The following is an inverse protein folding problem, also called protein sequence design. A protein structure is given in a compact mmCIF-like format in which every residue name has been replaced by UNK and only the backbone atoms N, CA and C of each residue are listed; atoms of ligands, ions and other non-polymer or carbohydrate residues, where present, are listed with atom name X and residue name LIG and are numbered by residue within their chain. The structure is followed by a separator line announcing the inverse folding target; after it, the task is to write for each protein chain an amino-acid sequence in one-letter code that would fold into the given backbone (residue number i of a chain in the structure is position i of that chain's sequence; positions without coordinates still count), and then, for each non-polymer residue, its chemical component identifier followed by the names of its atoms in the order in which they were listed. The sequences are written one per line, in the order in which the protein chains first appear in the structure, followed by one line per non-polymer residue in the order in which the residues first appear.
data_IF_266876246041
#
_entry.id   IF_266876246041
#
_cell.length_a   1.000
_cell.length_b   1.000
_cell.length_c   1.000
_cell.angle_alpha   90.00
_cell.angle_beta   90.00
_cell.angle_gamma   90.00
#
_symmetry.space_group_name_H-M   'P 1'
#
loop_
_entity.id
_entity.type
_entity.pdbx_description
1 polymer ?
#
# COMPACT_ATOMS: atom_id res chain seq x y z
N UNK A 1 -19.23 -61.43 25.00
CA UNK A 1 -17.96 -61.61 25.80
C UNK A 1 -18.19 -60.54 27.30
N UNK A 2 -17.90 -61.47 28.75
CA UNK A 2 -17.22 -61.79 28.86
C UNK A 2 -16.06 -61.33 29.08
N UNK A 3 -15.36 -60.46 29.63
CA UNK A 3 -15.12 -60.71 31.06
C UNK A 3 -14.78 -59.19 31.75
N UNK A 4 -14.75 -59.15 33.05
CA UNK A 4 -14.89 -59.18 34.48
C UNK A 4 -15.28 -58.01 35.93
N UNK A 5 -15.87 -58.64 35.89
CA UNK A 5 -16.25 -57.75 37.71
C UNK A 5 -15.62 -58.27 38.78
N UNK A 6 -14.82 -57.85 39.84
CA UNK A 6 -14.55 -58.01 40.96
C UNK A 6 -13.20 -58.29 41.10
N UNK A 7 -12.09 -58.24 41.52
CA UNK A 7 -10.95 -58.82 42.37
C UNK A 7 -10.80 -58.09 43.80
N UNK A 8 -10.68 -58.67 44.61
CA UNK A 8 -10.40 -58.53 46.29
C UNK A 8 -10.77 -57.47 47.13
N UNK A 9 -11.29 -57.22 47.89
CA UNK A 9 -11.31 -56.16 49.45
C UNK A 9 -10.31 -56.87 50.36
N UNK A 10 -9.72 -57.49 50.48
CA UNK A 10 -8.84 -57.65 51.53
C UNK A 10 -7.29 -57.62 51.87
N UNK A 11 -6.15 -57.08 52.73
CA UNK A 11 -6.62 -56.78 54.26
C UNK A 11 -6.42 -55.05 54.44
N UNK A 12 -6.72 -54.14 55.26
CA UNK A 12 -7.25 -54.41 57.06
C UNK A 12 -6.61 -52.99 57.88
N UNK A 13 -6.99 -52.72 57.98
CA UNK A 13 -7.07 -51.60 59.55
C UNK A 13 -6.83 -50.37 58.70
N UNK A 14 -7.02 -49.07 59.37
CA UNK A 14 -8.37 -48.49 60.62
C UNK A 14 -9.07 -47.75 60.14
N UNK A 15 -10.10 -47.26 60.73
CA UNK A 15 -11.01 -46.25 61.43
C UNK A 15 -10.01 -44.94 61.44
N UNK A 16 -10.17 -43.62 61.43
CA UNK A 16 -11.69 -42.75 61.67
C UNK A 16 -11.56 -42.53 60.00
N UNK A 17 -12.56 -41.04 60.02
CA UNK A 17 -13.75 -40.35 60.38
C UNK A 17 -14.68 -39.72 59.72
N UNK A 18 -15.36 -39.16 60.29
CA UNK A 18 -16.38 -38.14 59.68
C UNK A 18 -17.01 -37.86 58.17
N UNK A 19 -18.02 -37.99 57.63
CA UNK A 19 -18.51 -37.61 56.35
C UNK A 19 -18.94 -36.58 56.58
N UNK A 20 -18.59 -35.06 56.09
CA UNK A 20 -19.34 -33.58 56.57
C UNK A 20 -19.97 -33.47 54.69
N UNK A 21 -21.53 -34.24 54.98
CA UNK A 21 -21.79 -33.65 53.59
C UNK A 21 -21.39 -31.97 53.04
N UNK A 22 -20.30 -31.92 52.53
CA UNK A 22 -20.33 -31.11 51.38
C UNK A 22 -21.98 -30.79 50.87
N UNK A 23 -22.94 -30.15 50.55
CA UNK A 23 -23.46 -30.00 49.98
C UNK A 23 -23.24 -29.56 48.31
N UNK A 24 -23.43 -30.21 47.05
CA UNK A 24 -22.72 -29.79 46.18
C UNK A 24 -23.17 -28.28 45.89
N UNK A 25 -22.61 -27.06 46.22
CA UNK A 25 -22.68 -25.73 46.02
C UNK A 25 -22.65 -26.67 44.31
N UNK A 26 -23.89 -25.84 43.10
CA UNK A 26 -23.58 -25.80 41.77
C UNK A 26 -22.21 -25.21 41.55
N UNK A 27 -21.45 -25.19 40.27
CA UNK A 27 -20.50 -25.05 39.66
C UNK A 27 -21.30 -23.21 39.63
N UNK A 28 -20.44 -22.16 40.13
CA UNK A 28 -20.35 -21.11 40.07
C UNK A 28 -19.73 -20.45 38.41
N UNK A 29 -20.84 -20.73 37.52
CA UNK A 29 -20.06 -19.94 36.20
C UNK A 29 -19.91 -18.95 36.85
N UNK A 30 -18.24 -18.43 36.82
CA UNK A 30 -17.80 -17.38 37.00
C UNK A 30 -17.49 -16.72 35.60
N UNK A 31 -18.63 -15.54 35.39
CA UNK A 31 -18.51 -14.93 34.19
C UNK A 31 -17.48 -14.77 33.58
N UNK A 32 -16.73 -15.00 32.69
CA UNK A 32 -15.83 -14.41 31.89
C UNK A 32 -15.53 -13.08 32.06
N UNK A 33 -14.90 -12.98 32.67
CA UNK A 33 -14.87 -11.22 32.61
C UNK A 33 -13.92 -10.70 31.38
N UNK A 34 -14.50 -10.02 30.67
CA UNK A 34 -14.63 -9.36 29.15
C UNK A 34 -13.45 -8.08 29.23
N UNK A 35 -13.27 -7.66 30.86
CA UNK A 35 -12.14 -6.39 31.09
C UNK A 35 -11.50 -6.48 32.24
N UNK A 36 -10.79 -7.77 31.77
CA UNK A 36 -9.70 -8.39 33.33
C UNK A 36 -8.66 -7.38 33.51
N UNK A 37 -8.55 -6.56 32.78
CA UNK A 37 -7.34 -5.56 33.30
C UNK A 37 -7.65 -3.96 32.58
N UNK A 38 -8.86 -3.77 32.38
CA UNK A 38 -9.60 -2.42 32.40
C UNK A 38 -9.30 -1.92 33.63
N UNK A 39 -8.54 -0.56 33.51
CA UNK A 39 -8.95 0.26 34.75
C UNK A 39 -9.83 1.20 34.62
N UNK A 40 -10.05 2.22 35.24
CA UNK A 40 -10.85 3.12 35.44
C UNK A 40 -10.25 3.84 36.77
N UNK A 41 -9.62 5.38 36.06
CA UNK A 41 -8.99 6.45 37.04
C UNK A 41 -10.28 6.89 37.86
N UNK A 42 -9.78 7.66 39.08
CA UNK A 42 -10.30 8.75 39.66
C UNK A 42 -10.36 10.26 38.84
N UNK A 43 -11.43 10.88 38.83
CA UNK A 43 -12.04 12.08 37.91
C UNK A 43 -12.30 11.74 36.76
N UNK A 44 -12.14 10.43 36.11
CA UNK A 44 -12.30 10.34 34.70
C UNK A 44 -14.36 10.66 34.52
N UNK A 45 -14.50 11.24 33.32
CA UNK A 45 -15.85 11.30 32.88
C UNK A 45 -16.67 9.77 32.30
N UNK A 46 -17.94 9.67 32.18
CA UNK A 46 -18.41 8.54 31.51
C UNK A 46 -17.94 8.50 30.26
N UNK A 47 -17.84 9.74 29.50
CA UNK A 47 -17.27 9.84 28.14
C UNK A 47 -15.76 9.64 27.86
N UNK A 48 -14.62 9.80 29.16
CA UNK A 48 -13.60 9.05 28.64
C UNK A 48 -13.60 7.80 28.75
N UNK A 49 -14.05 7.15 30.32
CA UNK A 49 -14.19 5.69 30.06
C UNK A 49 -15.03 4.84 29.11
N UNK A 50 -15.48 5.61 28.26
CA UNK A 50 -16.52 5.09 27.22
C UNK A 50 -15.19 4.64 26.43
N UNK A 51 -14.68 6.00 25.64
CA UNK A 51 -13.44 6.37 25.26
C UNK A 51 -12.31 4.83 24.87
N UNK A 52 -11.72 5.39 26.48
CA UNK A 52 -11.00 4.16 26.42
C UNK A 52 -11.30 2.84 26.87
N UNK A 53 -12.66 2.29 26.71
CA UNK A 53 -13.42 0.88 26.95
C UNK A 53 -13.51 0.06 25.78
N UNK A 54 -13.71 1.11 24.51
CA UNK A 54 -13.78 0.81 23.32
C UNK A 54 -12.77 0.82 22.74
N UNK A 55 -11.46 1.38 22.93
CA UNK A 55 -10.10 1.24 22.28
C UNK A 55 -9.19 0.07 23.36
N UNK A 56 -9.68 -0.31 24.20
CA UNK A 56 -9.30 -1.39 25.41
C UNK A 56 -9.95 -2.80 24.52
N UNK A 57 -11.01 -2.79 24.23
CA UNK A 57 -11.72 -3.51 23.40
C UNK A 57 -10.42 -3.97 22.04
N UNK A 58 -10.51 -3.12 20.95
CA UNK A 58 -9.91 -3.20 20.27
C UNK A 58 -8.60 -3.23 20.49
N UNK A 59 -7.59 -3.63 21.53
CA UNK A 59 -6.49 -3.85 21.52
C UNK A 59 -6.05 -5.47 22.40
N UNK A 60 -7.02 -5.31 23.23
CA UNK A 60 -7.12 -6.42 24.10
C UNK A 60 -7.48 -7.75 22.97
N UNK A 61 -8.15 -7.60 22.23
CA UNK A 61 -8.61 -8.73 21.20
C UNK A 61 -8.40 -8.50 19.68
N UNK A 62 -7.51 -7.66 19.16
CA UNK A 62 -7.22 -7.47 17.91
C UNK A 62 -8.43 -7.14 16.84
N UNK A 63 -9.52 -6.47 17.55
CA UNK A 63 -10.30 -5.54 16.47
C UNK A 63 -10.06 -4.79 15.63
N UNK A 64 -10.87 -4.44 14.56
CA UNK A 64 -10.39 -3.39 13.64
C UNK A 64 -10.49 -2.21 14.28
N UNK A 65 -9.61 -1.22 14.23
CA UNK A 65 -9.40 0.05 14.90
C UNK A 65 -10.38 1.23 14.46
N UNK A 66 -11.37 0.81 14.38
CA UNK A 66 -12.90 1.73 13.85
C UNK A 66 -13.50 2.84 14.79
N UNK A 67 -13.41 4.15 14.86
CA UNK A 67 -14.24 4.90 16.10
C UNK A 67 -15.62 4.55 15.49
N UNK A 68 -16.32 3.89 14.68
CA UNK A 68 -17.48 3.42 14.57
C UNK A 68 -17.89 1.96 14.84
N UNK A 69 -16.88 0.80 15.46
CA UNK A 69 -16.92 -0.28 16.07
C UNK A 69 -17.81 -0.57 16.80
N UNK A 70 -18.70 0.60 17.09
CA UNK A 70 -19.89 0.07 18.06
C UNK A 70 -20.91 -1.14 17.19
N UNK A 71 -20.76 -1.14 15.89
CA UNK A 71 -21.10 -2.83 15.26
C UNK A 71 -20.51 -3.98 16.11
N UNK A 72 -19.73 -3.92 17.03
CA UNK A 72 -18.67 -5.60 17.94
C UNK A 72 -19.79 -5.33 18.67
N UNK A 73 -19.59 -4.34 19.49
CA UNK A 73 -20.10 -4.49 20.75
C UNK A 73 -20.69 -2.95 21.27
N UNK A 74 -22.09 -2.78 22.63
CA UNK A 74 -22.44 -1.81 22.62
C UNK A 74 -22.39 -1.72 24.48
N UNK A 75 -22.08 -0.40 24.55
CA UNK A 75 -21.82 -0.45 26.05
C UNK A 75 -22.30 0.50 26.65
N UNK A 76 -22.76 0.48 28.10
CA UNK A 76 -23.51 1.13 28.88
C UNK A 76 -22.29 0.67 30.33
N UNK A 77 -22.04 2.17 30.96
CA UNK A 77 -21.55 2.71 32.07
C UNK A 77 -22.66 3.57 33.18
N UNK A 78 -22.55 2.59 34.21
CA UNK A 78 -23.68 3.31 35.02
C UNK A 78 -22.38 3.22 36.47
N UNK A 79 -22.74 4.52 37.31
CA UNK A 79 -22.14 5.04 38.08
C UNK A 79 -23.31 5.40 39.12
N UNK A 80 -22.83 5.33 40.48
CA UNK A 80 -24.26 5.46 41.67
C UNK A 80 -25.42 5.40 41.00
N UNK A 81 -26.05 4.57 40.57
CA UNK A 81 -27.85 4.05 39.55
C UNK A 81 -27.82 5.30 38.59
N UNK A 82 -27.15 5.58 37.95
CA UNK A 82 -26.84 6.63 37.21
C UNK A 82 -25.97 6.35 35.78
N UNK A 83 -26.85 6.26 34.70
CA UNK A 83 -26.00 5.93 33.30
C UNK A 83 -25.25 7.11 33.14
N UNK A 84 -23.94 6.85 33.23
CA UNK A 84 -22.89 8.27 32.92
C UNK A 84 -22.42 7.90 30.99
N UNK A 85 -23.12 7.21 30.36
CA UNK A 85 -22.33 6.68 29.12
C UNK A 85 -21.62 7.62 28.16
N UNK A 86 -22.32 9.24 28.38
CA UNK A 86 -21.71 9.70 27.24
C UNK A 86 -21.75 11.22 28.27
N UNK A 87 -21.94 10.77 29.11
CA UNK A 87 -21.44 12.12 30.42
C UNK A 87 -20.73 12.29 30.13
N UNK A 88 -20.05 14.23 29.99
CA UNK A 88 -19.11 14.94 30.28
C UNK A 88 -19.03 15.44 31.61
N UNK A 89 -19.61 15.65 32.49
CA UNK A 89 -19.53 16.67 33.58
C UNK A 89 -20.00 15.07 34.81
N UNK A 90 -20.02 14.45 34.94
CA UNK A 90 -19.79 13.40 35.63
C UNK A 90 -18.57 12.99 35.98
N UNK A 91 -17.97 12.85 37.06
CA UNK A 91 -17.00 12.00 37.03
C UNK A 91 -16.64 11.11 38.00
N UNK A 92 -16.21 10.01 38.48
CA UNK A 92 -16.00 9.03 39.17
C UNK A 92 -15.28 9.09 39.93
N UNK A 93 -15.33 8.61 41.61
CA UNK A 93 -14.50 9.17 42.89
C UNK A 93 -14.17 7.57 43.37
N UNK A 94 -12.34 7.90 43.78
CA UNK A 94 -11.79 7.07 44.20
C UNK A 94 -12.56 5.94 45.13
N UNK A 95 -12.51 4.63 44.93
CA UNK A 95 -13.31 3.61 45.88
C UNK A 95 -14.62 3.54 45.82
N UNK A 96 -15.10 3.98 44.72
CA UNK A 96 -16.82 4.15 43.85
C UNK A 96 -16.34 2.33 43.11
N UNK A 97 -18.02 2.34 42.37
CA UNK A 97 -18.11 0.87 41.89
C UNK A 97 -18.91 1.50 40.61
N UNK A 98 -18.46 1.39 39.60
CA UNK A 98 -18.69 1.59 38.17
C UNK A 98 -19.15 -0.06 37.85
N UNK A 99 -20.46 -0.16 37.11
CA UNK A 99 -21.20 -0.90 36.81
C UNK A 99 -21.08 -1.26 35.17
N UNK A 100 -20.22 -1.86 34.53
CA UNK A 100 -20.18 -1.55 33.21
C UNK A 100 -21.06 -2.91 32.07
N UNK A 101 -22.12 -2.86 31.23
CA UNK A 101 -23.00 -4.11 31.13
C UNK A 101 -22.07 -3.81 29.19
N UNK A 102 -21.75 -4.74 28.68
CA UNK A 102 -21.40 -4.84 27.18
C UNK A 102 -22.00 -6.10 26.20
N UNK A 103 -22.75 -5.65 25.43
CA UNK A 103 -23.66 -6.50 24.54
C UNK A 103 -23.03 -7.01 23.45
N UNK A 104 -22.55 -7.92 22.64
CA UNK A 104 -21.59 -8.27 22.00
C UNK A 104 -22.60 -8.50 20.75
N UNK A 105 -22.17 -7.84 19.27
CA UNK A 105 -23.62 -8.26 18.69
C UNK A 105 -23.63 -9.53 17.77
N UNK A 106 -24.93 -9.91 17.09
CA UNK A 106 -24.63 -11.72 16.86
C UNK A 106 -23.79 -11.78 15.68
N UNK A 107 -23.53 -12.71 15.43
CA UNK A 107 -22.90 -13.02 13.77
C UNK A 107 -23.12 -12.44 12.68
N UNK A 108 -22.21 -11.46 12.27
CA UNK A 108 -22.52 -10.62 11.09
C UNK A 108 -21.11 -10.54 10.17
N UNK A 109 -21.57 -10.55 8.96
CA UNK A 109 -20.30 -11.49 8.15
C UNK A 109 -19.59 -10.06 7.86
N UNK A 110 -19.94 -8.92 8.14
CA UNK A 110 -19.12 -7.72 7.54
C UNK A 110 -18.05 -7.47 8.61
N UNK A 111 -18.14 -7.91 10.09
CA UNK A 111 -17.29 -7.95 10.66
C UNK A 111 -16.58 -9.26 11.67
N UNK A 112 -16.83 -10.42 10.38
CA UNK A 112 -16.27 -11.71 10.70
C UNK A 112 -15.43 -11.84 11.62
N UNK A 113 -14.23 -11.67 11.02
CA UNK A 113 -12.58 -11.39 11.25
C UNK A 113 -12.44 -11.03 12.88
N UNK A 114 -13.17 -10.13 13.42
CA UNK A 114 -13.17 -9.39 14.80
C UNK A 114 -14.11 -10.23 15.97
N UNK A 115 -15.02 -10.77 15.43
CA UNK A 115 -16.25 -11.63 15.99
C UNK A 115 -15.26 -12.95 16.02
N UNK A 116 -14.81 -13.14 15.24
CA UNK A 116 -13.75 -14.66 15.22
C UNK A 116 -12.63 -14.43 16.52
N UNK A 117 -11.98 -13.13 16.31
CA UNK A 117 -10.94 -13.06 18.08
C UNK A 117 -11.57 -13.09 19.50
N UNK A 118 -12.95 -12.64 19.59
CA UNK A 118 -14.06 -12.85 20.18
C UNK A 118 -14.46 -14.11 21.17
N UNK A 119 -14.40 -14.82 19.81
CA UNK A 119 -14.77 -16.28 20.32
C UNK A 119 -13.67 -17.21 20.70
N UNK A 120 -12.53 -16.92 19.69
CA UNK A 120 -10.91 -17.47 20.12
C UNK A 120 -11.03 -17.15 21.73
N UNK A 121 -11.28 -16.15 21.66
CA UNK A 121 -11.09 -15.70 23.13
C UNK A 121 -11.93 -16.14 24.59
N UNK A 122 -12.71 -16.88 23.57
CA UNK A 122 -14.31 -17.97 24.32
C UNK A 122 -15.61 -16.68 24.85
N UNK A 123 -15.91 -16.07 23.74
CA UNK A 123 -16.67 -14.93 24.33
C UNK A 123 -17.81 -15.16 23.62
N UNK A 124 -19.65 -15.57 23.55
CA UNK A 124 -20.56 -15.88 23.14
C UNK A 124 -20.73 -14.80 22.16
N UNK A 125 -21.07 -14.25 21.01
CA UNK A 125 -21.83 -13.37 20.00
C UNK A 125 -23.47 -13.46 20.39
N UNK A 126 -23.74 -12.35 20.73
CA UNK A 126 -25.06 -11.99 21.22
C UNK A 126 -25.30 -12.06 22.35
N UNK A 127 -24.53 -12.27 23.59
CA UNK A 127 -24.74 -12.21 24.79
C UNK A 127 -24.22 -10.90 25.11
N UNK A 128 -24.81 -10.53 26.46
CA UNK A 128 -24.57 -9.46 27.13
C UNK A 128 -23.46 -9.73 28.79
N UNK A 129 -22.51 -9.07 28.95
CA UNK A 129 -21.72 -8.95 30.04
C UNK A 129 -21.49 -8.48 30.88
N UNK A 130 -21.62 -8.22 32.15
CA UNK A 130 -21.49 -7.27 33.19
C UNK A 130 -20.50 -7.32 33.77
N UNK A 131 -19.71 -6.40 34.07
CA UNK A 131 -18.39 -6.27 34.86
C UNK A 131 -18.70 -5.21 36.01
N UNK A 132 -18.46 -5.20 37.44
CA UNK A 132 -18.00 -4.17 38.49
C UNK A 132 -16.91 -4.08 38.45
N UNK A 133 -16.24 -2.72 37.90
CA UNK A 133 -15.07 -2.04 38.19
C UNK A 133 -14.82 -0.93 39.16
N UNK A 134 -14.21 -1.57 40.42
CA UNK A 134 -13.82 -0.35 41.90
C UNK A 134 -12.72 0.78 41.16
N UNK A 135 -13.21 1.94 41.15
CA UNK A 135 -12.47 3.25 40.95
C UNK A 135 -11.13 3.30 41.96
N UNK A 136 -10.25 2.99 41.00
CA UNK A 136 -8.81 3.51 41.89
C UNK A 136 -7.91 4.61 41.37
N UNK A 137 -6.90 5.55 42.41
CA UNK A 137 -5.84 5.82 42.21
C UNK A 137 -5.27 5.13 41.05
N UNK A 138 -4.57 6.18 40.17
CA UNK A 138 -3.43 5.25 38.96
C UNK A 138 -2.61 4.38 39.69
N UNK A 139 -2.52 3.36 39.21
CA UNK A 139 -1.90 1.70 39.19
C UNK A 139 -1.47 1.34 38.00
N UNK A 140 0.17 2.38 38.14
CA UNK A 140 1.03 2.07 36.35
C UNK A 140 0.69 0.61 36.43
N UNK A 141 1.25 0.53 35.09
CA UNK A 141 1.08 -0.95 35.24
C UNK A 141 2.64 -1.23 34.75
N UNK A 142 3.38 -2.38 34.77
CA UNK A 142 4.64 -2.77 34.97
C UNK A 142 5.12 -3.21 33.77
N UNK A 143 6.08 -2.84 33.07
CA UNK A 143 6.39 -2.94 31.15
C UNK A 143 7.06 -4.17 31.46
N UNK A 144 7.91 -4.52 32.89
CA UNK A 144 9.13 -5.43 32.59
C UNK A 144 8.61 -6.86 32.09
N UNK A 145 7.22 -7.20 31.95
CA UNK A 145 7.02 -8.53 31.29
C UNK A 145 6.58 -8.39 29.59
N UNK A 146 7.01 -7.25 29.03
CA UNK A 146 6.65 -6.44 27.67
C UNK A 146 7.49 -7.07 26.58
N UNK A 147 7.08 -7.74 25.90
CA UNK A 147 8.26 -8.89 24.86
C UNK A 147 7.78 -8.16 23.42
N UNK A 148 8.90 -7.73 22.85
CA UNK A 148 9.15 -7.08 21.65
C UNK A 148 9.79 -8.13 20.69
N UNK A 149 9.55 -8.79 19.41
CA UNK A 149 10.24 -9.88 18.93
C UNK A 149 11.44 -9.21 18.14
N UNK A 150 12.54 -10.00 17.69
CA UNK A 150 13.28 -9.38 16.53
C UNK A 150 12.64 -8.79 16.12
N UNK A 151 12.91 -7.57 15.55
CA UNK A 151 12.08 -6.69 14.47
C UNK A 151 12.95 -6.91 12.92
N UNK A 152 14.31 -7.40 12.63
CA UNK A 152 15.26 -7.73 11.50
C UNK A 152 15.39 -6.01 11.38
N UNK A 153 14.81 -4.88 11.35
CA UNK A 153 15.05 -3.58 10.80
C UNK A 153 16.61 -3.29 9.95
N UNK A 154 16.48 -2.85 8.57
CA UNK A 154 17.38 -3.15 7.71
C UNK A 154 18.44 -2.14 8.36
N UNK A 155 19.72 -1.93 8.26
CA UNK A 155 20.45 -1.36 8.73
C UNK A 155 21.00 0.13 7.38
N UNK A 156 20.92 1.38 8.09
CA UNK A 156 20.82 2.48 6.98
C UNK A 156 22.41 2.77 7.02
N UNK A 157 23.40 2.56 6.51
CA UNK A 157 24.38 2.71 6.47
C UNK A 157 24.97 4.17 6.49
N UNK A 158 24.55 4.58 6.01
CA UNK A 158 24.35 6.77 6.02
C UNK A 158 23.95 7.60 7.08
N UNK A 159 23.00 6.24 7.97
CA UNK A 159 22.98 6.73 9.47
C UNK A 159 23.80 6.60 10.49
N UNK A 160 23.61 6.62 11.74
CA UNK A 160 24.02 6.13 12.70
C UNK A 160 23.14 5.67 13.95
N UNK A 161 23.89 5.00 14.61
CA UNK A 161 22.85 4.47 15.72
C UNK A 161 22.21 5.22 16.82
N UNK A 162 22.41 6.65 17.09
CA UNK A 162 21.33 7.63 17.71
C UNK A 162 19.90 7.41 17.05
N UNK A 163 19.84 7.52 15.41
CA UNK A 163 18.49 7.43 15.09
C UNK A 163 17.90 6.16 15.17
N UNK A 164 17.97 5.03 15.48
CA UNK A 164 17.13 4.10 15.88
C UNK A 164 16.29 4.53 17.23
N UNK A 165 16.97 4.87 17.84
CA UNK A 165 16.19 5.89 19.09
C UNK A 165 14.89 6.14 18.81
N UNK A 166 14.57 7.21 17.59
CA UNK A 166 13.53 7.74 16.73
C UNK A 166 13.12 7.38 16.09
N UNK A 167 13.44 5.88 15.63
CA UNK A 167 12.72 5.01 14.44
C UNK A 167 11.29 4.77 14.31
N UNK A 168 10.38 5.44 13.45
CA UNK A 168 8.85 5.14 13.78
C UNK A 168 8.24 3.66 13.94
N UNK A 169 9.17 2.70 13.21
CA UNK A 169 8.47 1.06 12.68
C UNK A 169 9.13 0.85 14.63
N UNK A 170 10.34 0.80 15.06
CA UNK A 170 10.61 0.64 16.31
C UNK A 170 9.88 1.22 17.38
N UNK A 171 9.43 2.36 17.20
CA UNK A 171 8.79 2.87 18.41
C UNK A 171 7.17 2.24 18.45
N UNK A 172 6.75 2.53 17.22
CA UNK A 172 5.32 1.76 17.17
C UNK A 172 5.23 0.27 17.32
N UNK A 173 6.30 -0.43 17.20
CA UNK A 173 6.32 -1.88 17.12
C UNK A 173 6.36 -2.13 19.10
N UNK A 174 7.04 -1.39 19.57
CA UNK A 174 6.84 -0.97 21.27
C UNK A 174 6.41 -0.49 21.88
N UNK A 175 5.43 0.46 21.21
CA UNK A 175 3.90 0.76 21.78
C UNK A 175 2.77 0.06 21.60
N UNK A 176 2.91 -0.43 20.54
CA UNK A 176 1.50 -1.93 20.39
C UNK A 176 2.26 -3.48 21.18
N UNK A 177 3.16 -3.27 21.15
CA UNK A 177 4.06 -4.36 22.34
C UNK A 177 3.68 -4.07 23.93
N UNK A 178 3.64 -2.96 24.32
CA UNK A 178 3.31 -2.41 25.69
C UNK A 178 1.49 -2.38 25.76
N UNK A 179 0.86 -2.18 24.75
CA UNK A 179 -0.69 -1.78 24.54
C UNK A 179 -1.14 -3.18 24.49
N UNK A 180 -0.72 -4.09 23.90
CA UNK A 180 -1.73 -5.67 24.00
C UNK A 180 -0.99 -6.58 25.00
N UNK A 181 0.29 -6.50 25.10
CA UNK A 181 0.94 -6.78 26.66
C UNK A 181 0.06 -6.51 27.97
N UNK A 182 -0.07 -5.50 28.03
CA UNK A 182 -0.80 -4.84 29.27
C UNK A 182 -2.31 -4.54 29.10
N UNK A 183 -2.85 -4.45 27.76
CA UNK A 183 -4.14 -3.60 26.97
C UNK A 183 -4.33 -2.70 27.90
N UNK A 184 -3.39 -1.35 27.53
CA UNK A 184 -4.23 -0.17 27.78
C UNK A 184 -3.85 0.84 26.15
N UNK A 185 -3.79 1.92 26.51
CA UNK A 185 -3.56 2.89 25.39
C UNK A 185 -2.32 3.91 25.83
N UNK A 186 -1.24 3.39 26.10
CA UNK A 186 -0.12 4.43 25.75
C UNK A 186 0.26 4.77 24.85
N UNK A 187 1.15 6.06 24.96
CA UNK A 187 1.12 7.07 23.89
C UNK A 187 3.12 7.04 23.72
N UNK A 188 3.29 7.31 22.49
CA UNK A 188 5.37 7.59 22.28
C UNK A 188 5.53 8.93 23.39
N UNK A 189 4.63 9.11 24.39
CA UNK A 189 5.01 10.27 25.49
C UNK A 189 5.49 9.41 26.45
N UNK A 190 4.76 7.79 26.71
CA UNK A 190 4.64 7.11 27.78
C UNK A 190 5.99 6.71 28.36
N UNK A 191 7.03 6.76 27.43
CA UNK A 191 8.03 6.01 27.51
C UNK A 191 8.96 6.35 26.55
N UNK A 192 10.88 5.98 26.72
CA UNK A 192 11.95 6.37 26.44
C UNK A 192 12.22 5.02 25.84
N UNK A 193 12.86 5.13 24.85
CA UNK A 193 13.56 4.31 24.28
C UNK A 193 15.47 4.84 24.01
N UNK A 194 16.52 3.85 24.29
CA UNK A 194 17.83 3.98 24.12
C UNK A 194 18.37 2.72 23.60
N UNK A 195 19.40 2.47 23.02
CA UNK A 195 19.88 1.17 22.55
C UNK A 195 21.50 0.96 23.27
N UNK A 196 22.27 0.73 23.23
CA UNK A 196 23.32 -0.30 23.15
C UNK A 196 24.83 0.59 22.97
N UNK A 197 24.51 0.67 21.35
CA UNK A 197 25.79 1.17 20.61
C UNK A 197 25.83 2.74 20.59
N UNK A 198 27.15 2.89 20.45
CA UNK A 198 27.85 4.13 20.28
C UNK A 198 26.83 5.13 19.85
N UNK A 199 26.17 6.43 20.03
CA UNK A 199 25.35 7.01 19.66
C UNK A 199 25.84 7.37 17.74
N UNK A 200 27.14 7.80 17.81
CA UNK A 200 27.56 8.82 16.48
C UNK A 200 28.30 7.51 15.30
N UNK A 201 28.54 6.28 15.98
CA UNK A 201 28.76 5.04 15.00
C UNK A 201 27.99 4.84 13.84
N UNK A 202 28.21 4.71 12.71
CA UNK A 202 27.38 3.90 11.39
C UNK A 202 27.02 2.53 11.83
N UNK A 203 24.95 2.63 11.44
CA UNK A 203 24.62 1.29 11.57
C UNK A 203 25.65 0.41 10.47
N UNK A 204 25.71 -0.45 10.50
CA UNK A 204 26.22 -1.98 10.09
C UNK A 204 25.17 -3.32 10.14
N UNK A 205 25.15 -3.97 9.04
CA UNK A 205 24.69 -5.09 8.76
C UNK A 205 24.74 -5.51 9.42
N UNK A 206 24.18 -6.93 10.13
CA UNK A 206 24.20 -7.90 10.82
C UNK A 206 24.73 -7.75 11.99
N UNK A 207 24.77 -6.23 12.89
CA UNK A 207 24.77 -6.01 13.87
C UNK A 207 23.23 -6.33 15.11
N UNK A 208 23.43 -6.88 15.83
CA UNK A 208 22.94 -7.20 17.42
C UNK A 208 22.34 -6.13 18.29
N UNK A 209 21.67 -5.10 18.25
CA UNK A 209 21.41 -3.99 18.88
C UNK A 209 20.46 -4.31 19.69
N UNK A 210 20.94 -4.46 21.42
CA UNK A 210 19.48 -3.95 22.41
C UNK A 210 19.41 -2.89 22.65
N UNK A 211 18.05 -3.01 22.47
CA UNK A 211 17.28 -1.58 22.58
C UNK A 211 16.38 -1.74 24.38
N UNK A 212 16.63 -0.91 25.20
CA UNK A 212 16.28 -0.34 26.44
C UNK A 212 14.95 0.28 26.19
N UNK A 213 13.68 -0.17 26.66
CA UNK A 213 12.57 0.77 27.16
C UNK A 213 12.52 1.09 28.71
N UNK A 214 12.51 2.40 28.58
CA UNK A 214 12.24 3.21 30.16
C UNK A 214 10.62 3.66 30.00
N UNK A 215 10.16 3.85 30.97
CA UNK A 215 8.86 4.56 31.22
C UNK A 215 9.34 5.94 31.21
N UNK A 216 8.45 6.89 30.98
CA UNK A 216 8.88 8.22 30.74
C UNK A 216 8.67 8.93 32.29
N UNK A 217 9.31 10.01 32.78
CA UNK A 217 8.91 10.22 34.50
C UNK A 217 7.45 10.47 34.73
N UNK A 218 6.83 11.15 33.61
CA UNK A 218 5.61 11.82 33.75
C UNK A 218 4.46 11.16 32.98
N UNK A 219 4.94 9.72 32.71
CA UNK A 219 3.82 8.65 32.31
C UNK A 219 2.85 8.36 33.66
N UNK A 220 1.30 8.74 33.24
CA UNK A 220 0.64 7.99 33.80
C UNK A 220 0.17 6.56 34.38
N UNK A 221 0.74 5.96 33.36
CA UNK A 221 -0.42 4.89 32.85
C UNK A 221 1.32 3.67 33.11
N UNK A 222 2.50 3.75 32.67
CA UNK A 222 2.95 2.59 32.85
C UNK A 222 3.86 3.32 33.92
N UNK A 223 5.17 1.96 34.24
CA UNK A 223 6.06 1.88 34.79
C UNK A 223 7.31 0.87 34.88
N UNK A 224 8.47 1.16 35.59
CA UNK A 224 9.75 0.13 34.91
C UNK A 224 10.57 -0.14 33.71
N UNK A 225 10.83 -0.78 33.15
CA UNK A 225 11.58 -1.00 31.99
C UNK A 225 11.76 -2.50 31.42
N UNK A 226 11.80 -2.29 30.16
CA UNK A 226 12.22 -4.03 29.65
C UNK A 226 13.31 -3.58 28.35
N UNK A 227 14.39 -4.61 28.09
CA UNK A 227 15.46 -4.55 26.75
C UNK A 227 14.37 -5.85 25.69
N UNK A 228 14.65 -5.46 24.54
CA UNK A 228 14.37 -6.27 23.12
C UNK A 228 15.80 -6.12 23.11
N UNK A 229 15.75 -6.99 21.78
CA UNK A 229 16.91 -7.42 20.65
C UNK A 229 16.27 -6.90 19.12
N UNK A 230 17.15 -6.04 18.39
CA UNK A 230 16.96 -6.10 16.85
C UNK A 230 18.34 -6.16 16.17
N UNK A 231 18.10 -7.21 15.43
CA UNK A 231 19.21 -7.65 14.57
C UNK A 231 18.89 -6.53 13.45
N UNK A 232 20.04 -5.77 12.56
CA UNK A 232 19.91 -4.99 11.56
C UNK A 232 19.75 -5.80 10.64
N UNK A 233 19.35 -5.62 9.22
CA UNK A 233 19.46 -6.66 8.40
C UNK A 233 20.04 -5.84 7.26
N UNK A 234 20.59 -6.84 6.42
CA UNK A 234 21.38 -6.03 5.13
C UNK A 234 20.18 -5.61 4.12
N UNK A 235 20.19 -4.47 3.77
CA UNK A 235 19.09 -3.82 2.77
C UNK A 235 19.73 -4.66 1.18
N UNK A 236 18.68 -4.80 0.54
CA UNK A 236 19.28 -5.80 -0.75
C UNK A 236 19.44 -5.22 -1.64
N UNK A 237 20.51 -5.40 -2.71
CA UNK A 237 20.88 -4.50 -3.65
C UNK A 237 20.41 -4.50 -4.66
N UNK A 238 20.02 -3.71 -5.76
CA UNK A 238 19.50 -3.59 -6.94
C UNK A 238 20.45 -3.52 -8.45
N UNK A 239 21.44 -3.39 -7.90
CA UNK A 239 22.71 -3.28 -9.29
C UNK A 239 22.57 -4.00 -10.27
N UNK A 240 22.53 -5.23 -9.51
CA UNK A 240 22.41 -6.44 -10.72
C UNK A 240 20.53 -6.79 -10.62
N UNK A 241 19.70 -5.92 -11.23
CA UNK A 241 18.62 -5.77 -11.49
C UNK A 241 18.34 -5.25 -13.02
N UNK A 242 18.02 -6.70 -14.01
CA UNK A 242 17.32 -6.64 -15.17
C UNK A 242 16.40 -5.90 -15.96
N UNK A 243 16.16 -4.98 -16.22
CA UNK A 243 14.70 -5.32 -17.03
C UNK A 243 14.68 -5.14 -18.50
N UNK A 244 14.55 -6.23 -18.86
CA UNK A 244 14.14 -6.74 -20.63
C UNK A 244 13.21 -6.08 -21.22
N UNK A 245 13.69 -5.49 -22.45
CA UNK A 245 12.70 -5.37 -23.59
C UNK A 245 11.20 -4.70 -22.93
N UNK A 246 11.04 -3.40 -22.77
CA UNK A 246 9.99 -2.18 -21.99
C UNK A 246 9.93 -1.82 -23.39
N UNK A 247 8.58 -2.36 -24.19
CA UNK A 247 7.93 -1.24 -25.41
C UNK A 247 7.02 -0.22 -24.58
N UNK A 248 7.72 1.03 -25.23
CA UNK A 248 7.02 2.48 -24.94
C UNK A 248 6.71 3.16 -25.77
N UNK A 249 5.54 3.73 -25.91
CA UNK A 249 5.11 4.63 -27.05
C UNK A 249 5.43 6.09 -26.67
N UNK A 250 6.22 7.31 -27.64
CA UNK A 250 6.31 7.98 -27.53
C UNK A 250 5.39 8.77 -27.46
N UNK A 251 5.21 9.85 -26.32
CA UNK A 251 4.67 11.23 -26.29
C UNK A 251 4.92 12.21 -27.02
N UNK A 252 5.66 12.94 -28.13
CA UNK A 252 5.98 14.44 -28.61
C UNK A 252 5.25 15.19 -27.66
N UNK A 253 3.80 15.26 -26.96
CA UNK A 253 4.08 16.69 -26.50
C UNK A 253 4.25 16.83 -24.58
N UNK A 254 5.33 15.19 -24.38
CA UNK A 254 5.87 15.79 -22.88
C UNK A 254 7.39 15.53 -23.58
N UNK A 255 8.20 15.96 -22.42
CA UNK A 255 9.78 16.27 -22.38
C UNK A 255 10.09 14.65 -21.56
N UNK A 256 11.69 14.23 -22.19
CA UNK A 256 12.23 13.22 -21.37
C UNK A 256 12.20 13.02 -19.83
N UNK A 257 11.89 14.72 -19.45
CA UNK A 257 11.74 14.23 -17.94
C UNK A 257 10.67 13.94 -17.04
N UNK A 258 9.34 13.98 -18.13
CA UNK A 258 8.03 13.82 -17.93
C UNK A 258 8.26 11.97 -17.94
N UNK A 259 9.17 11.39 -19.02
CA UNK A 259 9.22 9.96 -19.25
C UNK A 259 9.24 9.34 -18.24
N UNK A 260 10.22 9.82 -16.56
CA UNK A 260 10.76 9.58 -15.52
C UNK A 260 9.71 8.98 -14.84
N UNK A 261 8.71 10.15 -15.46
CA UNK A 261 7.39 9.49 -14.55
C UNK A 261 6.44 8.32 -15.24
N UNK A 262 6.36 8.14 -16.38
CA UNK A 262 5.51 6.93 -16.89
C UNK A 262 5.59 5.89 -16.05
N UNK A 263 3.83 5.68 -15.94
CA UNK A 263 3.81 4.31 -14.98
C UNK A 263 3.79 3.07 -15.93
N UNK A 264 3.89 2.77 -17.00
CA UNK A 264 4.25 1.32 -17.43
C UNK A 264 5.96 0.85 -16.71
N UNK A 265 7.05 2.19 -17.16
CA UNK A 265 8.27 1.92 -16.73
C UNK A 265 8.47 2.01 -14.84
N UNK A 266 7.68 3.04 -14.41
CA UNK A 266 7.95 2.68 -12.85
C UNK A 266 7.23 1.63 -12.43
N UNK A 267 6.10 0.83 -12.63
CA UNK A 267 5.44 -0.46 -12.85
C UNK A 267 6.38 -1.62 -12.80
N UNK A 268 7.14 -1.26 -14.17
CA UNK A 268 7.69 -2.48 -14.94
C UNK A 268 9.31 -2.44 -13.82
N UNK A 269 9.86 -1.21 -13.12
CA UNK A 269 10.91 -1.23 -11.94
C UNK A 269 10.05 -1.94 -11.06
N UNK A 270 8.96 -1.61 -10.32
CA UNK A 270 8.65 -2.08 -9.14
C UNK A 270 8.53 -3.59 -9.28
N UNK A 271 8.22 -3.68 -10.01
CA UNK A 271 7.69 -5.55 -10.65
C UNK A 271 9.29 -6.22 -10.54
N UNK A 272 9.78 -5.43 -11.38
CA UNK A 272 11.08 -6.36 -11.60
C UNK A 272 11.95 -6.36 -10.47
N UNK A 273 11.76 -5.50 -9.66
CA UNK A 273 12.59 -5.45 -8.28
C UNK A 273 11.99 -6.41 -7.04
N UNK A 274 10.70 -6.32 -6.63
CA UNK A 274 9.68 -7.20 -6.06
C UNK A 274 10.00 -8.31 -6.34
N UNK A 275 9.97 -9.19 -7.72
CA UNK A 275 10.48 -9.89 -7.88
C UNK A 275 11.28 -10.71 -8.02
N UNK A 276 12.72 -9.76 -8.22
CA UNK A 276 13.93 -10.58 -8.28
C UNK A 276 14.42 -10.71 -6.55
N UNK A 277 14.18 -10.01 -5.88
CA UNK A 277 14.47 -9.52 -4.55
C UNK A 277 13.84 -10.17 -3.35
N UNK A 278 12.54 -10.51 -3.74
CA UNK A 278 11.41 -10.92 -3.12
C UNK A 278 11.13 -10.15 -1.69
N UNK A 279 10.64 -8.83 -2.06
CA UNK A 279 10.39 -7.19 -1.28
C UNK A 279 8.89 -7.11 -1.76
N UNK A 280 8.42 -5.94 -1.46
CA UNK A 280 8.05 -4.73 -1.61
C UNK A 280 8.23 -2.86 -1.47
N UNK A 281 8.32 -3.02 -2.09
CA UNK A 281 8.85 -1.66 -2.65
C UNK A 281 7.83 -0.80 -3.69
N UNK A 282 7.91 0.65 -3.40
CA UNK A 282 7.31 1.75 -3.74
C UNK A 282 8.03 2.59 -4.69
N UNK A 283 7.52 3.86 -5.41
CA UNK A 283 7.99 4.67 -5.94
C UNK A 283 8.66 5.68 -5.21
N UNK A 284 8.91 5.63 -3.41
CA UNK A 284 9.17 6.12 -2.50
C UNK A 284 10.59 5.84 -2.38
N UNK A 285 11.15 4.10 -2.81
CA UNK A 285 12.05 3.84 -2.03
C UNK A 285 13.74 4.01 -3.81
N UNK A 286 13.02 4.35 -4.55
CA UNK A 286 14.28 4.90 -5.54
C UNK A 286 13.78 6.00 -6.83
N UNK A 287 14.84 7.05 -7.16
CA UNK A 287 14.20 7.53 -8.32
C UNK A 287 14.60 7.21 -9.61
N UNK A 288 14.07 7.57 -10.56
CA UNK A 288 14.17 7.52 -12.16
C UNK A 288 14.71 8.72 -12.69
N UNK A 289 15.94 8.65 -13.33
CA UNK A 289 16.05 9.53 -14.51
C UNK A 289 16.74 9.25 -15.49
N UNK A 290 17.02 9.79 -16.66
CA UNK A 290 17.53 9.24 -17.75
C UNK A 290 18.42 9.69 -18.83
N UNK A 291 18.81 9.25 -20.29
CA UNK A 291 20.55 10.12 -20.23
C UNK A 291 20.05 11.09 -21.81
N UNK A 292 18.74 11.42 -21.65
CA UNK A 292 18.24 12.35 -22.52
C UNK A 292 18.11 13.91 -21.85
N UNK A 293 17.98 14.89 -22.84
CA UNK A 293 17.62 16.24 -22.36
C UNK A 293 16.26 16.97 -21.59
N UNK A 294 16.39 17.13 -20.73
CA UNK A 294 15.26 17.36 -19.64
C UNK A 294 14.01 18.25 -20.47
N UNK A 295 14.51 18.89 -21.34
CA UNK A 295 13.16 19.84 -22.07
C UNK A 295 12.65 19.21 -23.30
N UNK A 296 13.84 18.78 -24.21
CA UNK A 296 13.78 18.06 -25.13
C UNK A 296 12.38 17.11 -25.30
N UNK A 297 11.45 17.33 -26.31
CA UNK A 297 10.18 16.39 -26.71
C UNK A 297 10.85 15.30 -26.59
N UNK A 298 9.71 14.06 -26.53
CA UNK A 298 10.00 12.54 -26.58
C UNK A 298 9.75 11.70 -28.02
N UNK A 299 10.45 11.20 -28.88
CA UNK A 299 10.62 10.99 -30.24
C UNK A 299 11.02 9.82 -30.43
N UNK A 300 10.26 9.15 -31.76
CA UNK A 300 10.30 7.72 -31.98
C UNK A 300 11.44 7.08 -32.19
N UNK A 301 11.92 6.09 -32.48
CA UNK A 301 13.12 5.30 -31.97
C UNK A 301 14.01 6.12 -31.79
N UNK A 302 14.03 6.54 -30.44
CA UNK A 302 14.83 7.04 -29.58
C UNK A 302 15.13 5.94 -28.67
N UNK A 303 16.39 5.86 -28.26
CA UNK A 303 17.15 4.83 -27.75
C UNK A 303 17.10 5.80 -26.16
N UNK A 304 16.46 5.68 -25.16
CA UNK A 304 16.70 6.14 -23.54
C UNK A 304 17.26 4.85 -22.55
N UNK A 305 18.24 5.18 -22.24
CA UNK A 305 18.93 4.52 -21.04
C UNK A 305 18.09 5.66 -19.60
N UNK A 306 17.57 4.57 -18.98
CA UNK A 306 17.35 4.82 -17.66
C UNK A 306 18.47 4.24 -16.31
N UNK A 307 18.25 5.84 -15.07
CA UNK A 307 19.11 5.06 -14.27
C UNK A 307 18.20 5.20 -13.00
N UNK A 308 18.47 3.74 -12.71
CA UNK A 308 17.46 3.92 -11.11
C UNK A 308 17.85 3.84 -10.11
N UNK A 309 18.24 4.83 -9.11
CA UNK A 309 18.89 4.98 -8.23
C UNK A 309 18.10 4.62 -6.56
N UNK A 310 18.16 3.52 -5.46
CA UNK A 310 17.82 3.51 -4.33
C UNK A 310 17.91 4.80 -3.60
N UNK A 311 16.48 5.03 -2.77
CA UNK A 311 16.62 6.57 -2.64
C UNK A 311 17.74 6.05 -0.72
N UNK A 312 18.37 6.85 -0.64
CA UNK A 312 18.84 7.51 0.78
C UNK A 312 17.89 6.59 2.06
N UNK A 313 16.45 6.91 2.20
CA UNK A 313 15.60 7.01 3.00
C UNK A 313 14.83 5.34 2.69
N UNK A 314 15.29 4.85 1.72
CA UNK A 314 14.72 3.26 1.63
C UNK A 314 15.27 2.82 2.60
N UNK A 315 14.46 1.93 3.58
CA UNK A 315 14.51 0.56 4.53
C UNK A 315 15.05 -0.56 3.72
N UNK A 316 14.46 -0.65 2.43
CA UNK A 316 14.50 -2.17 1.89
C UNK A 316 15.49 -2.26 0.85
N UNK A 317 16.27 -1.26 -0.26
CA UNK A 317 17.55 -1.19 -0.69
C UNK A 317 17.98 -0.22 -0.84
N UNK A 318 18.89 -0.57 -1.18
CA UNK A 318 20.31 0.27 -2.11
C UNK A 318 21.22 0.03 -3.31
N UNK A 319 21.92 0.61 -4.06
CA UNK A 319 22.78 0.32 -5.18
C UNK A 319 21.31 1.52 -6.04
N UNK A 320 21.97 0.70 -7.56
CA UNK A 320 21.80 1.61 -8.97
C UNK A 320 21.69 0.41 -9.73
N UNK A 321 21.19 0.83 -10.67
CA UNK A 321 21.32 0.06 -11.72
C UNK A 321 20.72 1.18 -13.50
N UNK A 322 20.99 0.46 -14.51
CA UNK A 322 20.55 1.22 -15.83
C UNK A 322 19.68 0.28 -16.60
N UNK A 323 19.01 0.70 -17.21
CA UNK A 323 18.40 -0.16 -18.45
C UNK A 323 17.78 0.43 -19.45
N UNK A 324 17.95 -0.21 -21.05
CA UNK A 324 17.44 0.80 -22.11
C UNK A 324 16.11 0.67 -22.50
N UNK A 325 15.15 1.59 -23.04
CA UNK A 325 14.17 1.15 -23.85
C UNK A 325 14.51 1.80 -25.15
N UNK A 326 13.74 1.44 -26.11
CA UNK A 326 13.94 1.78 -27.54
C UNK A 326 12.20 2.33 -27.67
N UNK A 327 11.91 3.69 -27.90
CA UNK A 327 10.82 4.55 -28.07
C UNK A 327 9.94 4.00 -29.88
N UNK A 328 8.36 3.82 -29.54
CA UNK A 328 7.93 2.53 -30.15
C UNK A 328 7.85 4.28 -31.59
N UNK A 329 7.42 3.42 -32.84
CA UNK A 329 7.27 4.47 -33.88
C UNK A 329 5.87 4.87 -33.79
N UNK A 330 5.21 5.99 -34.13
CA UNK A 330 4.12 6.47 -34.25
C UNK A 330 3.49 5.91 -34.99
N UNK A 331 2.10 5.53 -34.66
CA UNK A 331 1.21 5.07 -35.58
C UNK A 331 0.22 5.94 -36.36
N UNK A 332 0.03 5.14 -38.17
CA UNK A 332 -0.51 6.47 -39.01
C UNK A 332 -2.46 6.47 -38.48
N UNK A 333 -2.91 5.46 -38.12
CA UNK A 333 -4.06 4.99 -37.66
C UNK A 333 -4.68 6.46 -37.58
N UNK A 334 -4.47 7.40 -36.52
CA UNK A 334 -5.21 8.67 -36.24
C UNK A 334 -5.04 9.78 -37.12
N UNK A 335 -3.55 9.84 -37.83
CA UNK A 335 -3.88 10.57 -39.36
C UNK A 335 -5.88 10.84 -40.10
N UNK A 336 -5.89 12.11 -40.17
CA UNK A 336 -7.50 11.95 -40.85
C UNK A 336 -6.89 13.44 -41.87
N UNK A 337 -7.04 13.17 -43.26
CA UNK A 337 -7.06 14.45 -44.23
C UNK A 337 -7.98 14.37 -44.68
N UNK A 338 -8.60 16.30 -44.88
CA UNK A 338 -10.17 16.46 -45.28
C UNK A 338 -9.59 16.93 -46.84
N UNK A 339 -9.93 15.70 -47.37
CA UNK A 339 -9.38 16.03 -48.57
C UNK A 339 -10.31 17.37 -49.73
N UNK A 340 -11.07 17.44 -49.37
CA UNK A 340 -11.57 18.72 -49.73
C UNK A 340 -10.88 20.05 -49.76
N UNK A 341 -9.98 20.05 -48.67
CA UNK A 341 -8.45 21.13 -48.32
C UNK A 341 -7.85 21.09 -49.54
N UNK A 342 -8.00 19.35 -50.35
CA UNK A 342 -6.45 19.50 -51.43
C UNK A 342 -7.16 20.17 -52.76
N UNK A 343 -7.22 20.70 -53.43
CA UNK A 343 -7.24 20.94 -55.31
C UNK A 343 -6.86 20.91 -56.15
N UNK A 344 -6.80 19.68 -56.89
CA UNK A 344 -6.01 19.06 -58.02
C UNK A 344 -6.84 19.15 -58.51
N UNK A 345 -6.21 20.05 -59.71
CA UNK A 345 -6.99 19.87 -61.40
C UNK A 345 -6.67 18.71 -62.00
N UNK A 346 -7.80 18.12 -62.99
CA UNK A 346 -7.48 16.75 -63.98
C UNK A 346 -6.36 17.11 -64.75
N UNK A 347 -5.14 16.43 -64.81
CA UNK A 347 -4.53 16.76 -66.56
C UNK A 347 -4.78 15.32 -67.27
N UNK A 348 -5.78 15.74 -68.45
CA UNK A 348 -5.76 14.74 -69.69
C UNK A 348 -5.22 14.06 -70.22
N UNK A 349 -4.02 14.43 -70.01
CA UNK A 349 -2.28 14.11 -71.09
C UNK A 349 -2.14 13.01 -69.81
N UNK A 350 -2.07 13.65 -68.55
CA UNK A 350 -1.31 12.85 -67.37
C UNK A 350 -1.74 11.22 -67.28
N UNK A 351 -0.60 10.06 -66.82
CA UNK A 351 -1.79 9.54 -66.01
C UNK A 351 -2.15 9.63 -64.60
N UNK A 352 -2.98 8.08 -63.99
CA UNK A 352 -3.84 8.57 -62.27
C UNK A 352 -2.03 8.16 -61.40
N UNK A 353 -1.33 7.49 -62.31
CA UNK A 353 0.50 7.54 -61.15
C UNK A 353 0.86 8.28 -61.24
N UNK A 354 0.73 9.39 -61.76
CA UNK A 354 1.59 10.71 -61.91
C UNK A 354 1.46 11.93 -60.33
N UNK A 355 -0.13 11.54 -59.75
CA UNK A 355 -0.86 11.95 -58.88
C UNK A 355 -0.19 11.38 -57.45
N UNK A 356 0.37 10.32 -57.58
CA UNK A 356 1.23 10.09 -56.23
C UNK A 356 3.01 10.83 -56.06
N UNK A 357 2.86 11.59 -56.81
CA UNK A 357 4.20 12.41 -57.17
C UNK A 357 3.83 13.90 -57.33
N UNK A 358 2.02 14.15 -56.94
CA UNK A 358 1.84 15.28 -57.10
C UNK A 358 2.19 16.30 -56.01
N UNK A 359 2.82 17.59 -55.97
CA UNK A 359 3.60 18.46 -54.64
C UNK A 359 2.27 18.31 -53.61
N UNK A 360 1.21 18.90 -54.22
CA UNK A 360 0.19 19.69 -53.14
C UNK A 360 -0.82 18.58 -51.93
N UNK A 361 -0.55 17.15 -53.16
CA UNK A 361 -0.90 15.73 -51.90
C UNK A 361 0.39 15.67 -50.96
N UNK A 362 1.71 15.33 -51.96
CA UNK A 362 2.51 15.63 -50.85
C UNK A 362 2.79 16.47 -49.46
N UNK A 363 2.74 17.65 -50.18
CA UNK A 363 2.14 18.72 -49.33
C UNK A 363 1.53 18.39 -48.07
N UNK A 364 0.18 17.96 -48.21
CA UNK A 364 -1.34 17.80 -47.18
C UNK A 364 -0.64 16.96 -46.33
N UNK A 365 -0.31 15.94 -47.24
CA UNK A 365 0.09 14.52 -46.56
C UNK A 365 1.00 14.79 -45.04
N UNK A 366 2.49 15.38 -46.10
CA UNK A 366 3.58 15.58 -44.80
C UNK A 366 2.64 16.76 -43.51
N UNK A 367 2.12 17.54 -43.64
CA UNK A 367 1.60 18.48 -43.02
C UNK A 367 0.91 17.81 -42.01
N UNK A 368 -0.27 17.20 -42.62
CA UNK A 368 -1.09 16.78 -41.41
C UNK A 368 -0.69 15.32 -40.61
N UNK A 369 0.53 14.70 -41.34
CA UNK A 369 1.69 13.70 -40.26
C UNK A 369 1.71 14.74 -39.14
N UNK A 370 2.77 15.74 -39.87
CA UNK A 370 3.53 16.75 -38.56
C UNK A 370 2.79 17.35 -37.53
N UNK A 371 1.65 17.89 -38.15
CA UNK A 371 0.20 18.43 -37.42
C UNK A 371 -0.32 17.35 -35.98
N UNK A 372 -0.54 16.38 -36.39
CA UNK A 372 -1.27 15.05 -35.95
C UNK A 372 -0.29 14.47 -35.55
N UNK A 373 0.78 14.33 -35.28
CA UNK A 373 1.53 13.09 -34.57
C UNK A 373 2.79 14.06 -33.57
N UNK A 374 2.93 15.14 -34.15
CA UNK A 374 3.59 16.54 -33.45
C UNK A 374 5.41 15.93 -33.48
N UNK A 375 5.63 15.50 -35.03
CA UNK A 375 6.69 14.95 -35.35
C UNK A 375 7.40 15.86 -36.49
N UNK A 376 8.33 15.65 -36.98
CA UNK A 376 8.89 16.20 -38.66
C UNK A 376 9.20 15.25 -39.46
N UNK A 377 8.28 14.49 -40.54
CA UNK A 377 8.48 13.73 -41.67
C UNK A 377 8.68 13.65 -42.66
N UNK A 378 9.04 13.18 -43.69
CA UNK A 378 9.39 14.28 -45.27
C UNK A 378 8.48 12.37 -46.03
N UNK A 379 8.97 13.04 -47.45
CA UNK A 379 8.60 12.19 -48.65
C UNK A 379 9.41 10.68 -48.74
N UNK A 380 10.37 10.57 -47.66
CA UNK A 380 10.89 9.42 -47.70
C UNK A 380 10.21 8.53 -46.11
N UNK A 381 9.55 9.09 -45.55
CA UNK A 381 9.33 7.95 -44.71
C UNK A 381 7.67 7.61 -44.60
N UNK A 382 7.20 8.26 -45.83
CA UNK A 382 5.66 7.59 -46.42
C UNK A 382 5.56 7.26 -48.35
N UNK A 383 4.85 6.34 -48.22
CA UNK A 383 4.58 5.58 -49.57
C UNK A 383 3.30 6.19 -50.07
N UNK A 384 2.86 6.91 -51.28
CA UNK A 384 1.68 7.23 -51.70
C UNK A 384 1.22 6.45 -52.64
N UNK A 385 0.17 5.81 -52.52
CA UNK A 385 -0.74 5.27 -53.88
C UNK A 385 -1.53 5.74 -54.11
N UNK A 386 -2.47 5.00 -55.35
CA UNK A 386 -3.82 5.63 -54.85
C UNK A 386 -4.87 4.05 -56.06
N UNK A 387 -6.20 4.27 -55.78
CA UNK A 387 -6.82 3.18 -56.28
C UNK A 387 -7.31 3.11 -57.51
N UNK A 388 -6.76 4.17 -58.42
CA UNK A 388 -7.08 3.68 -60.36
C UNK A 388 -5.86 3.34 -61.05
N UNK A 389 -5.95 2.52 -62.06
CA UNK A 389 -5.25 2.12 -62.74
C UNK A 389 -3.96 2.67 -63.45
N UNK A 390 -2.78 2.69 -62.85
CA UNK A 390 -1.99 3.32 -63.55
C UNK A 390 -1.39 3.71 -65.19
N UNK A 391 -2.11 2.88 -66.08
CA UNK A 391 -2.14 3.13 -67.45
C UNK A 391 -3.07 3.70 -67.87
N UNK A 392 -4.50 4.21 -66.82
CA UNK A 392 -5.28 5.65 -67.14
C UNK A 392 -5.36 6.74 -67.16
N UNK A 393 -5.73 7.54 -68.22
CA UNK A 393 -5.83 9.34 -68.25
C UNK A 393 -6.11 9.41 -67.06
N UNK A 394 -5.98 10.94 -66.26
CA UNK A 394 -6.70 11.62 -65.52
C UNK A 394 -8.12 11.99 -66.04
N UNK A 395 -9.54 11.66 -65.55
CA UNK A 395 -10.23 12.42 -65.78
C UNK A 395 -10.54 13.31 -64.73
N UNK A 396 -11.62 14.57 -64.92
CA UNK A 396 -11.89 15.65 -64.07
C UNK A 396 -13.19 14.62 -63.44
N UNK A 397 -13.89 15.56 -62.26
CA UNK A 397 -14.68 15.26 -61.11
C UNK A 397 -14.59 13.35 -60.68
N UNK A 398 -13.47 12.74 -60.70
CA UNK A 398 -13.16 11.75 -60.44
C UNK A 398 -12.88 11.58 -58.73
N UNK A 399 -13.67 10.63 -58.27
CA UNK A 399 -12.81 10.85 -57.17
C UNK A 399 -11.77 9.49 -57.08
N UNK A 400 -10.55 10.05 -56.55
CA UNK A 400 -9.59 9.16 -56.01
C UNK A 400 -9.04 9.00 -54.25
N UNK A 401 -9.05 7.79 -54.43
CA UNK A 401 -8.82 7.12 -52.90
C UNK A 401 -7.41 7.15 -53.02
N UNK A 402 -6.76 7.91 -52.20
CA UNK A 402 -5.13 7.85 -51.84
C UNK A 402 -5.06 7.00 -50.32
N UNK A 403 -3.98 5.78 -50.47
CA UNK A 403 -3.65 5.34 -49.19
C UNK A 403 -2.00 5.76 -49.21
N UNK A 404 -1.71 6.00 -47.93
CA UNK A 404 -0.64 6.35 -46.93
C UNK A 404 0.10 5.65 -46.19
N UNK A 405 0.83 5.00 -46.67
CA UNK A 405 1.54 3.92 -46.11
C UNK A 405 2.91 4.21 -45.30
N UNK A 406 3.33 3.95 -44.31
CA UNK A 406 4.91 4.00 -43.62
C UNK A 406 5.85 3.23 -44.53
N UNK A 407 6.53 3.96 -44.84
CA UNK A 407 7.75 3.06 -45.64
C UNK A 407 8.76 2.30 -44.18
N UNK A 408 9.06 1.24 -45.24
CA UNK A 408 9.56 0.50 -44.19
C UNK A 408 10.97 1.22 -43.40
N UNK A 409 11.83 1.96 -44.50
CA UNK A 409 12.96 2.56 -43.45
C UNK A 409 12.47 3.95 -42.96
N UNK A 410 11.41 4.21 -42.76
CA UNK A 410 11.02 5.10 -41.58
C UNK A 410 11.02 4.67 -40.58
N UNK A 411 11.75 5.50 -39.54
CA UNK A 411 11.99 6.17 -38.11
C UNK A 411 10.97 6.02 -37.39
N UNK A 412 10.20 7.14 -37.69
CA UNK A 412 9.52 8.01 -37.34
C UNK A 412 8.26 7.01 -37.39
N UNK A 413 7.53 6.51 -38.03
CA UNK A 413 6.00 6.23 -38.15
C UNK A 413 5.84 4.68 -38.53
N UNK A 414 4.42 4.17 -38.10
CA UNK A 414 4.07 2.91 -39.02
C UNK A 414 3.04 2.78 -38.60
N UNK A 415 2.53 1.82 -39.85
CA UNK A 415 0.84 1.39 -40.38
C UNK A 415 0.38 2.43 -41.39
N UNK A 416 -0.44 2.70 -41.86
CA UNK A 416 -1.36 3.28 -42.78
C UNK A 416 -2.65 4.05 -42.56
N UNK A 417 -2.79 4.85 -43.58
CA UNK A 417 -4.12 5.92 -43.34
C UNK A 417 -4.57 5.89 -44.78
N UNK A 418 -5.90 6.35 -44.74
CA UNK A 418 -6.85 6.34 -46.68
C UNK A 418 -7.40 8.03 -46.34
N UNK A 419 -7.52 8.52 -47.47
CA UNK A 419 -8.30 9.61 -48.00
C UNK A 419 -8.64 10.15 -49.24
N UNK A 420 -9.96 10.61 -49.23
CA UNK A 420 -10.14 10.84 -51.14
C UNK A 420 -10.21 12.19 -51.27
N UNK A 421 -9.93 12.46 -52.70
CA UNK A 421 -10.05 13.82 -53.09
C UNK A 421 -10.76 13.84 -54.56
N UNK A 422 -11.21 14.98 -55.07
CA UNK A 422 -12.21 14.58 -56.11
C UNK A 422 -11.58 15.83 -57.20
N UNK A 423 -11.28 15.18 -58.30
CA UNK A 423 -10.16 16.32 -59.56
C UNK A 423 -11.18 17.17 -59.89
N UNK A 424 -10.46 18.23 -60.04
CA UNK A 424 -11.34 19.22 -60.81
C UNK A 424 -11.04 19.41 -61.75
N UNK A 425 -11.92 20.51 -62.52
CA UNK A 425 -11.84 20.88 -64.01
C UNK A 425 -11.21 21.80 -64.20
N UNK A 426 -10.39 21.71 -65.11
CA UNK A 426 -9.69 22.96 -65.80
C UNK A 426 -10.75 23.94 -65.63
N UNK A 427 -10.86 25.50 -64.86
CA UNK A 427 -11.21 26.34 -65.16
C UNK A 427 -10.95 27.03 -66.57
N UNK A 428 -11.03 27.56 -67.22
CA UNK A 428 -10.71 28.17 -68.61
C UNK A 428 -10.71 30.13 -68.47
#
# INVERSE_FOLDING_TARGET
MKKLLLILVSLGITATSSFSLIACNPPQHQEKNILQTFQINTNQTGIEILANLHTFMQIRYRLTQDPTARKIATYQVVYQNKDITNDQIVTVSRDGIVHITITLAPPDSSISVDQQNLVQEGFELGNTYNVEIKVTDVNKQNIKTVIVPDLKTSARENEVYQKLNTNYDIIEAVRDAINHRLSITASNSDFIITNDQKPNEKQLPGTVVTFTVTTAPNSSLIEGSFTFINTLSARKDISEVEINNLPVDPNPKFTYDQLNQNKEILDAIIGTINNKLQITITTKDFIVTNDQKVNEPQAPSQTVTFIVVATETSSLIHGTFKFTVVLAKLNLTPVKIDGTTITVVADPDALYETLNKNNEIITAVTTTINKTLLITVTKLDFIITNNQPSDKKQEPKTVVTFTITASETSKLITGQFTFKITLQEKTM
#
